data_IF_243581681909
#
_entry.id   IF_243581681909
#
_cell.length_a   1.000
_cell.length_b   1.000
_cell.length_c   1.000
_cell.angle_alpha   90.00
_cell.angle_beta   90.00
_cell.angle_gamma   90.00
#
_symmetry.space_group_name_H-M   'P 1'
#
loop_
_entity.id
_entity.type
_entity.pdbx_description
1 polymer ?
#
# COMPACT_ATOMS: atom_id res chain seq x y z
N UNK A 1 -14.34 15.38 1.15
CA UNK A 1 -15.80 14.73 0.52
C UNK A 1 -15.64 13.71 0.33
N UNK A 2 -16.38 12.51 0.31
CA UNK A 2 -16.71 11.25 -0.66
C UNK A 2 -17.58 11.44 -1.18
N UNK A 3 -17.81 11.40 -2.21
CA UNK A 3 -19.09 11.25 -3.49
C UNK A 3 -20.07 9.81 -3.08
N UNK A 4 -19.67 9.13 -3.21
CA UNK A 4 -20.22 7.69 -3.15
C UNK A 4 -19.47 6.68 -2.52
N UNK A 5 -20.31 5.71 -1.54
CA UNK A 5 -19.64 4.86 -1.01
C UNK A 5 -20.60 3.65 -1.42
N UNK A 6 -20.34 2.60 -1.59
CA UNK A 6 -20.62 1.52 -2.04
C UNK A 6 -20.01 0.05 -1.28
N UNK A 7 -20.92 -0.66 -0.40
CA UNK A 7 -20.58 -1.65 0.22
C UNK A 7 -21.57 -2.88 -0.08
N UNK A 8 -21.35 -4.00 -0.43
CA UNK A 8 -21.57 -5.32 -0.91
C UNK A 8 -21.09 -6.39 0.31
N UNK A 9 -22.10 -6.75 1.24
CA UNK A 9 -21.86 -7.40 2.46
C UNK A 9 -22.59 -8.60 2.22
N UNK A 10 -22.32 -10.07 2.39
CA UNK A 10 -22.78 -11.21 2.23
C UNK A 10 -23.48 -11.20 3.72
N UNK A 11 -24.53 -12.29 3.75
CA UNK A 11 -25.11 -12.10 4.89
C UNK A 11 -26.50 -13.21 5.10
N UNK A 12 -26.72 -13.13 6.12
CA UNK A 12 -27.84 -14.73 6.09
C UNK A 12 -29.17 -14.69 5.30
N UNK A 13 -29.54 -15.58 4.93
CA UNK A 13 -31.22 -15.30 4.22
C UNK A 13 -32.26 -14.93 5.27
N UNK A 14 -32.96 -13.84 4.97
CA UNK A 14 -34.27 -13.64 5.63
C UNK A 14 -34.43 -12.14 6.57
N UNK A 15 -32.68 -11.68 6.60
CA UNK A 15 -32.46 -10.44 6.82
C UNK A 15 -33.33 -9.60 6.21
N UNK A 16 -34.02 -8.71 7.02
CA UNK A 16 -34.57 -7.44 6.51
C UNK A 16 -33.66 -6.28 5.80
N UNK A 17 -33.89 -6.25 4.34
CA UNK A 17 -33.08 -5.17 3.78
C UNK A 17 -32.94 -3.85 4.21
N UNK A 18 -33.78 -3.17 4.96
CA UNK A 18 -33.54 -1.70 5.56
C UNK A 18 -32.96 -2.03 6.86
N UNK A 19 -33.23 -3.05 7.22
CA UNK A 19 -31.97 -2.85 8.73
C UNK A 19 -30.64 -3.11 8.44
N UNK A 20 -29.99 -4.50 6.96
CA UNK A 20 -29.06 -4.00 6.75
C UNK A 20 -28.12 -2.86 6.53
N UNK A 21 -29.00 -2.29 5.25
CA UNK A 21 -28.78 -0.77 5.09
C UNK A 21 -27.83 -0.23 5.92
N UNK A 22 -29.29 0.06 7.10
CA UNK A 22 -29.25 0.81 8.43
C UNK A 22 -27.95 1.00 8.97
N UNK A 23 -27.46 -0.46 9.51
CA UNK A 23 -26.46 -1.32 10.48
C UNK A 23 -25.44 -1.61 9.92
N UNK A 24 -25.19 -1.16 8.60
CA UNK A 24 -24.31 -1.33 7.85
C UNK A 24 -23.41 0.45 7.49
N UNK A 25 -24.24 0.93 7.38
CA UNK A 25 -24.24 2.46 7.47
C UNK A 25 -23.65 3.24 8.65
N UNK A 26 -24.40 2.44 9.58
CA UNK A 26 -24.01 3.37 10.90
C UNK A 26 -22.67 2.74 12.14
N UNK A 27 -22.37 1.21 11.69
CA UNK A 27 -21.66 0.30 12.20
C UNK A 27 -20.29 -0.05 11.73
N UNK A 28 -20.89 0.19 10.16
CA UNK A 28 -19.22 0.07 9.21
C UNK A 28 -18.52 0.84 8.85
N UNK A 29 -19.56 2.03 7.49
CA UNK A 29 -19.47 3.27 6.86
C UNK A 29 -18.99 4.21 7.46
N UNK A 30 -20.03 4.67 8.67
CA UNK A 30 -19.47 5.96 9.78
C UNK A 30 -18.17 5.49 10.01
N UNK A 31 -18.07 4.44 11.23
CA UNK A 31 -16.74 4.64 11.76
C UNK A 31 -15.26 4.03 10.91
N UNK A 32 -15.80 3.48 9.59
CA UNK A 32 -14.24 3.66 8.57
C UNK A 32 -14.13 4.56 7.93
N UNK A 33 -14.82 5.12 8.05
CA UNK A 33 -14.55 6.50 6.94
C UNK A 33 -14.71 7.90 7.46
N UNK A 34 -15.06 8.19 8.85
CA UNK A 34 -15.19 9.27 9.34
C UNK A 34 -16.14 10.08 9.01
N UNK A 35 -17.14 10.54 10.12
CA UNK A 35 -17.93 12.12 9.78
C UNK A 35 -17.46 13.53 8.56
N UNK A 36 -16.29 14.09 9.03
CA UNK A 36 -15.23 14.63 8.55
C UNK A 36 -15.36 14.32 7.00
N UNK A 37 -15.46 13.42 6.56
CA UNK A 37 -15.50 12.88 4.89
C UNK A 37 -16.75 12.73 4.74
N UNK A 38 -17.57 12.70 5.17
CA UNK A 38 -18.93 12.44 4.89
C UNK A 38 -20.38 13.36 5.32
N UNK A 39 -21.51 13.87 3.94
CA UNK A 39 -21.94 14.79 4.14
C UNK A 39 -23.39 14.06 3.85
N UNK A 40 -24.64 15.37 3.85
CA UNK A 40 -26.10 14.50 3.02
C UNK A 40 -26.20 14.49 1.85
N UNK A 41 -24.79 14.51 1.02
CA UNK A 41 -24.65 14.54 -0.07
C UNK A 41 -23.81 13.17 -0.84
N UNK A 42 -23.32 13.06 0.04
CA UNK A 42 -22.77 11.05 0.05
C UNK A 42 -24.04 10.32 -0.43
N UNK A 43 -23.53 9.40 -1.80
CA UNK A 43 -24.40 8.65 -1.39
C UNK A 43 -23.96 7.24 -0.91
N UNK A 44 -25.12 6.34 -0.81
CA UNK A 44 -25.02 5.26 -0.15
C UNK A 44 -25.79 4.14 -0.38
N UNK A 45 -24.20 3.36 -1.33
CA UNK A 45 -25.53 1.93 -2.16
C UNK A 45 -24.55 0.54 -1.50
N UNK A 46 -26.17 0.31 -0.38
CA UNK A 46 -25.48 -0.97 0.34
C UNK A 46 -26.28 -2.26 -0.16
N UNK A 47 -25.08 -3.40 -0.61
CA UNK A 47 -25.79 -4.40 -1.58
C UNK A 47 -27.07 -3.84 -2.23
N UNK A 48 -26.78 -3.16 -3.66
CA UNK A 48 -27.22 -2.70 -4.76
C UNK A 48 -27.92 -3.58 -5.58
N UNK A 49 -27.52 -4.67 -5.76
CA UNK A 49 -28.01 -5.73 -6.44
C UNK A 49 -29.49 -6.60 -5.66
N UNK A 50 -29.61 -6.12 -4.45
CA UNK A 50 -30.63 -6.78 -3.62
C UNK A 50 -29.62 -7.79 -2.82
N UNK A 51 -30.55 -8.88 -2.29
CA UNK A 51 -29.92 -10.13 -1.46
C UNK A 51 -28.42 -10.62 -1.97
N UNK A 52 -27.54 -11.08 -0.93
CA UNK A 52 -26.19 -11.39 -1.18
C UNK A 52 -25.67 -12.89 0.24
N UNK A 53 -26.75 -13.90 -0.24
CA UNK A 53 -26.98 -15.03 0.95
C UNK A 53 -25.69 -15.90 0.34
N UNK A 54 -25.41 -15.98 -1.10
CA UNK A 54 -24.62 -16.83 -1.92
C UNK A 54 -23.28 -16.46 -1.79
N UNK A 55 -22.10 -16.32 -1.17
CA UNK A 55 -20.73 -15.45 -1.30
C UNK A 55 -19.92 -17.02 -1.01
N UNK A 56 -18.31 -16.33 -1.15
CA UNK A 56 -17.14 -16.99 -0.84
C UNK A 56 -17.18 -18.07 -2.42
N UNK A 57 -16.00 -19.39 -1.88
CA UNK A 57 -15.20 -20.28 -3.08
C UNK A 57 -17.28 -20.85 -3.98
N UNK A 58 -18.10 -21.26 -2.89
CA UNK A 58 -19.30 -21.21 -3.76
C UNK A 58 -19.75 -20.21 -5.01
N UNK A 59 -19.58 -19.02 -4.35
CA UNK A 59 -19.92 -17.89 -5.48
C UNK A 59 -19.39 -17.36 -7.03
N UNK A 60 -17.74 -17.58 -6.42
CA UNK A 60 -16.48 -17.20 -7.11
C UNK A 60 -15.45 -17.68 -6.48
N UNK A 61 -15.22 -18.05 -8.19
CA UNK A 61 -13.41 -18.89 -7.88
C UNK A 61 -12.05 -18.22 -7.66
N UNK A 62 -11.50 -18.27 -6.16
CA UNK A 62 -11.04 -17.28 -5.82
C UNK A 62 -9.69 -17.76 -6.22
N UNK A 63 -8.08 -16.83 -6.62
CA UNK A 63 -7.25 -17.11 -6.99
C UNK A 63 -6.37 -16.42 -6.22
N UNK A 64 -5.23 -16.59 -5.64
CA UNK A 64 -3.88 -16.07 -5.61
C UNK A 64 -3.65 -14.67 -6.31
N UNK A 65 -2.99 -13.66 -5.72
CA UNK A 65 -2.72 -12.68 -6.51
C UNK A 65 -3.91 -11.70 -7.69
N UNK A 66 -5.06 -12.20 -7.57
CA UNK A 66 -5.96 -11.39 -8.39
C UNK A 66 -6.51 -10.11 -7.73
N UNK A 67 -6.03 -9.63 -6.84
CA UNK A 67 -6.00 -8.45 -6.08
C UNK A 67 -5.09 -7.75 -5.92
N UNK A 68 -4.47 -7.20 -6.52
CA UNK A 68 -2.94 -6.91 -6.53
C UNK A 68 -2.70 -5.01 -6.35
N UNK A 69 -3.59 -4.87 -7.23
CA UNK A 69 -4.59 -3.29 -6.98
C UNK A 69 -4.76 -2.90 -5.66
N UNK A 70 -5.91 -3.69 -5.39
CA UNK A 70 -6.25 -4.02 -3.91
C UNK A 70 -5.32 -3.69 -2.56
N UNK A 71 -4.40 -4.21 -2.88
CA UNK A 71 -3.11 -5.16 -2.19
C UNK A 71 -2.25 -4.20 -2.00
N UNK A 72 -1.91 -3.17 -3.19
CA UNK A 72 -1.01 -1.90 -3.31
C UNK A 72 -1.94 -0.54 -2.93
N UNK A 73 -1.99 0.28 -4.18
CA UNK A 73 -2.38 1.77 -4.10
C UNK A 73 -3.96 1.99 -4.22
N UNK A 74 -4.48 1.02 -4.94
CA UNK A 74 -5.81 1.56 -4.71
C UNK A 74 -6.25 1.93 -6.25
N UNK A 75 -5.08 2.09 -7.22
CA UNK A 75 -4.90 2.87 -8.21
C UNK A 75 -4.55 3.62 -8.60
N UNK A 76 -3.97 4.63 -7.90
CA UNK A 76 -3.70 6.23 -7.11
C UNK A 76 -1.94 6.06 -7.74
N UNK A 77 -0.98 4.93 -7.58
CA UNK A 77 0.36 4.88 -8.25
C UNK A 77 0.46 3.38 -9.14
N UNK A 78 1.46 3.25 -9.82
CA UNK A 78 1.66 1.97 -10.91
C UNK A 78 2.43 1.17 -10.31
N UNK A 79 1.91 -0.04 -11.02
CA UNK A 79 1.98 -1.02 -10.32
C UNK A 79 2.73 -2.33 -11.59
N UNK A 80 4.09 -2.86 -11.18
CA UNK A 80 4.47 -3.71 -11.95
C UNK A 80 4.26 -5.25 -12.24
N UNK A 81 2.80 -5.70 -12.07
CA UNK A 81 1.85 -7.09 -12.07
C UNK A 81 2.19 -8.30 -11.05
N UNK A 82 3.91 -8.07 -10.55
CA UNK A 82 3.94 -9.03 -9.64
C UNK A 82 2.72 -9.27 -8.55
N UNK A 83 1.98 -10.43 -8.07
CA UNK A 83 1.43 -10.44 -6.54
C UNK A 83 2.42 -10.56 -5.67
N UNK A 84 1.98 -10.34 -4.60
CA UNK A 84 2.44 -10.39 -3.53
C UNK A 84 2.74 -12.39 -2.64
N UNK A 85 1.23 -12.01 -2.43
CA UNK A 85 0.94 -13.74 -1.62
C UNK A 85 1.16 -15.09 -2.34
N UNK A 86 2.04 -16.09 -1.16
CA UNK A 86 2.06 -17.49 -2.16
C UNK A 86 3.78 -17.25 -2.37
N UNK A 87 4.78 -16.15 -2.20
CA UNK A 87 5.51 -16.19 -2.43
C UNK A 87 6.99 -15.84 -1.03
N UNK A 88 8.03 -16.36 -0.92
CA UNK A 88 9.28 -16.10 -0.23
C UNK A 88 10.31 -14.93 -0.25
N UNK A 89 10.29 -14.17 0.53
CA UNK A 89 11.17 -12.68 0.28
C UNK A 89 12.49 -12.91 -0.79
N UNK A 90 12.64 -14.30 -1.03
CA UNK A 90 13.88 -13.82 -2.40
C UNK A 90 13.05 -13.52 -3.78
N UNK A 91 11.49 -13.61 -3.47
CA UNK A 91 11.38 -13.23 -4.65
C UNK A 91 10.76 -11.78 -4.70
N UNK A 92 11.39 -10.96 -5.98
CA UNK A 92 11.57 -9.30 -6.07
C UNK A 92 9.98 -8.76 -6.14
N UNK A 93 9.26 -9.50 -6.25
CA UNK A 93 8.10 -9.09 -6.42
C UNK A 93 7.31 -8.32 -4.98
N UNK A 94 7.79 -9.21 -4.42
CA UNK A 94 7.56 -8.59 -3.08
C UNK A 94 8.74 -7.99 -2.33
N UNK A 95 10.03 -8.33 -2.26
CA UNK A 95 10.37 -7.45 -1.48
C UNK A 95 11.20 -6.50 -2.11
N UNK A 96 11.02 -6.27 -3.40
CA UNK A 96 11.31 -5.06 -4.11
C UNK A 96 10.33 -4.37 -3.95
N UNK A 97 9.06 -4.25 -4.09
CA UNK A 97 7.89 -3.90 -3.89
C UNK A 97 8.50 -3.05 -2.07
N UNK A 98 8.23 -3.79 -1.46
CA UNK A 98 8.35 -3.50 0.04
C UNK A 98 9.42 -2.20 0.47
N UNK A 99 10.45 -2.81 -0.45
CA UNK A 99 11.79 -1.71 -0.22
C UNK A 99 11.17 -0.26 -1.26
N UNK A 100 10.66 -0.34 -2.24
CA UNK A 100 10.00 0.53 -3.08
C UNK A 100 9.25 1.73 -1.84
N UNK A 101 8.35 0.73 -1.18
CA UNK A 101 7.35 1.62 -0.75
C UNK A 101 8.27 2.23 0.60
N UNK A 102 9.10 1.40 0.78
CA UNK A 102 10.08 1.97 2.39
C UNK A 102 10.58 3.18 1.95
N UNK A 103 11.52 2.96 1.07
CA UNK A 103 12.07 4.05 0.65
C UNK A 103 11.05 5.62 0.32
N UNK A 104 10.18 5.21 -0.67
CA UNK A 104 9.35 6.61 -0.87
C UNK A 104 8.70 6.76 0.58
N UNK A 105 7.99 6.51 1.49
CA UNK A 105 7.74 6.68 2.62
C UNK A 105 8.77 7.65 2.94
N UNK A 106 9.90 6.93 3.10
CA UNK A 106 11.21 8.02 3.69
C UNK A 106 11.32 9.54 3.46
N UNK A 107 11.25 9.23 2.08
CA UNK A 107 11.63 10.33 1.30
C UNK A 107 10.43 11.11 1.54
N UNK A 108 9.14 10.89 1.59
CA UNK A 108 7.96 12.05 1.68
C UNK A 108 8.36 12.51 3.27
N UNK A 109 8.40 11.41 4.37
CA UNK A 109 8.76 11.71 5.72
C UNK A 109 10.10 12.87 6.07
N UNK A 110 10.54 12.33 5.05
CA UNK A 110 12.23 13.04 5.08
C UNK A 110 12.08 14.91 4.88
N UNK A 111 10.84 14.86 4.43
CA UNK A 111 10.20 16.47 3.51
C UNK A 111 10.92 16.32 2.46
N UNK A 112 11.49 15.64 1.44
CA UNK A 112 11.68 15.78 0.47
C UNK A 112 11.27 15.88 -0.78
N UNK A 113 9.83 15.94 -0.71
CA UNK A 113 9.04 15.77 -1.67
C UNK A 113 7.76 15.76 -0.91
N UNK A 114 6.62 16.14 -1.24
CA UNK A 114 4.95 15.96 -1.01
C UNK A 114 4.14 14.52 -1.30
N UNK A 115 5.00 14.21 -2.34
CA UNK A 115 4.59 12.83 -3.08
C UNK A 115 5.78 12.08 -3.82
N UNK A 116 6.03 11.06 -4.06
CA UNK A 116 6.70 10.10 -4.33
C UNK A 116 6.75 8.73 -4.89
N UNK A 117 6.92 8.32 -6.61
CA UNK A 117 7.11 7.11 -6.97
C UNK A 117 8.43 6.83 -6.99
N UNK A 118 8.57 5.16 -7.05
CA UNK A 118 9.82 4.53 -6.96
C UNK A 118 9.26 3.83 -7.79
N UNK A 119 10.18 3.25 -9.27
CA UNK A 119 10.25 2.38 -10.05
C UNK A 119 11.43 1.35 -9.82
N UNK A 120 11.62 0.39 -9.49
CA UNK A 120 12.75 -0.54 -9.25
C UNK A 120 12.75 -1.76 -10.83
N UNK A 121 13.59 -2.22 -11.53
CA UNK A 121 13.31 -3.51 -12.44
C UNK A 121 14.42 -4.19 -12.18
N UNK A 122 14.67 -5.35 -12.13
CA UNK A 122 15.94 -6.81 -12.05
C UNK A 122 15.61 -7.64 -12.90
N UNK A 123 17.24 -8.05 -13.33
CA UNK A 123 16.98 -9.44 -14.20
C UNK A 123 17.53 -10.76 -13.40
N UNK A 124 16.58 -11.16 -13.67
CA UNK A 124 17.35 -13.00 -13.55
C UNK A 124 18.26 -12.92 -13.16
N UNK A 125 18.92 -13.17 -11.82
CA UNK A 125 20.27 -13.61 -11.68
C UNK A 125 21.37 -12.45 -11.39
N UNK A 126 20.67 -11.34 -11.66
CA UNK A 126 21.32 -10.35 -10.90
C UNK A 126 21.16 -9.89 -9.46
N UNK A 127 22.45 -9.28 -8.83
CA UNK A 127 21.88 -9.22 -7.26
C UNK A 127 21.37 -7.69 -7.69
N UNK A 128 22.25 -6.69 -7.60
CA UNK A 128 21.28 -4.99 -8.37
C UNK A 128 20.57 -5.46 -9.14
N UNK A 129 19.46 -4.03 -9.00
CA UNK A 129 18.82 -3.53 -9.96
C UNK A 129 19.28 -3.29 -11.31
N UNK A 130 18.30 -3.40 -12.44
CA UNK A 130 19.30 -2.45 -13.70
C UNK A 130 18.42 -1.48 -14.04
N UNK A 131 17.92 -0.97 -13.07
CA UNK A 131 16.75 0.47 -13.17
C UNK A 131 15.98 1.00 -11.79
N UNK A 132 16.44 1.96 -11.59
CA UNK A 132 15.50 2.44 -10.72
C UNK A 132 15.47 4.10 -11.14
N UNK A 133 14.09 4.41 -11.10
CA UNK A 133 13.50 6.09 -11.36
C UNK A 133 13.18 6.43 -10.10
N UNK A 134 13.17 7.64 -9.66
CA UNK A 134 12.12 8.76 -9.41
C UNK A 134 11.36 9.41 -10.19
N UNK A 135 10.07 9.62 -9.19
CA UNK A 135 9.37 10.73 -9.85
C UNK A 135 8.44 11.09 -8.69
N UNK A 136 8.72 12.64 -8.49
CA UNK A 136 7.87 13.22 -7.52
C UNK A 136 6.53 14.17 -8.21
N UNK A 137 6.63 14.07 -9.38
CA UNK A 137 5.45 14.43 -9.85
C UNK A 137 5.42 16.59 -9.61
N UNK A 138 6.54 17.02 -10.04
CA UNK A 138 6.67 18.29 -9.32
C UNK A 138 6.73 18.55 -7.70
N UNK A 139 6.56 17.70 -6.84
CA UNK A 139 6.54 18.02 -5.48
C UNK A 139 8.12 17.87 -4.53
N UNK A 140 8.81 17.84 -5.49
CA UNK A 140 10.54 17.76 -4.76
C UNK A 140 10.63 19.12 -4.31
N UNK A 141 11.50 19.14 -3.00
CA UNK A 141 11.72 20.41 -2.63
C UNK A 141 13.77 20.28 -3.10
N UNK A 142 14.15 19.29 -3.70
CA UNK A 142 15.38 18.76 -4.42
C UNK A 142 15.01 18.32 -5.63
N UNK A 143 15.88 17.94 -6.87
CA UNK A 143 15.69 17.45 -8.06
C UNK A 143 15.65 16.03 -7.63
N UNK A 144 14.38 15.39 -8.64
CA UNK A 144 14.25 14.04 -8.50
C UNK A 144 15.73 13.23 -8.89
N UNK A 145 17.11 14.02 -9.36
CA UNK A 145 18.28 13.08 -9.57
C UNK A 145 18.89 13.16 -8.37
N UNK A 146 18.70 14.39 -7.55
CA UNK A 146 19.28 14.37 -5.99
C UNK A 146 18.58 13.32 -5.53
N UNK A 147 17.66 12.97 -4.62
CA UNK A 147 16.79 11.96 -4.39
C UNK A 147 17.25 11.19 -5.11
N UNK A 148 17.48 10.70 -6.07
CA UNK A 148 18.29 9.02 -6.93
C UNK A 148 19.29 8.65 -6.41
N UNK A 149 20.26 10.17 -6.48
CA UNK A 149 21.53 9.86 -5.27
C UNK A 149 21.73 9.73 -3.78
N UNK A 150 20.97 10.06 -3.64
CA UNK A 150 20.63 10.07 -1.61
C UNK A 150 20.34 8.41 -1.56
N UNK A 151 19.26 8.15 -2.73
CA UNK A 151 18.92 6.78 -2.84
C UNK A 151 19.93 5.40 -2.71
N UNK A 152 20.84 5.56 -3.65
CA UNK A 152 21.93 5.05 -4.09
C UNK A 152 22.71 4.74 -3.17
N UNK A 153 23.35 6.02 -2.16
CA UNK A 153 24.19 6.12 -1.29
C UNK A 153 23.42 5.38 0.02
N UNK A 154 22.24 5.46 0.40
CA UNK A 154 21.72 5.51 1.77
C UNK A 154 20.98 4.22 1.59
N UNK A 155 20.48 3.39 0.96
CA UNK A 155 19.37 2.50 0.35
C UNK A 155 20.03 1.13 -0.22
N UNK A 156 20.76 -0.25 0.00
CA UNK A 156 21.15 -1.27 -0.61
C UNK A 156 19.54 -2.10 -1.34
N UNK A 157 19.41 -1.73 -2.59
CA UNK A 157 18.47 -3.14 -3.28
C UNK A 157 18.65 -3.97 -3.98
N UNK A 158 19.34 -4.91 -3.24
CA UNK A 158 19.87 -6.13 -3.50
C UNK A 158 19.06 -7.02 -2.85
N UNK A 159 18.45 -7.99 -3.57
CA UNK A 159 17.54 -9.03 -2.43
C UNK A 159 18.15 -9.52 -1.36
N UNK A 160 19.10 -9.62 -0.84
CA UNK A 160 19.63 -10.08 0.25
C UNK A 160 19.88 -9.04 1.46
N UNK A 161 20.08 -7.78 0.67
CA UNK A 161 20.15 -6.52 1.88
C UNK A 161 18.69 -6.25 2.03
N UNK A 162 17.95 -6.70 0.98
CA UNK A 162 16.26 -5.92 1.41
C UNK A 162 15.66 -7.16 2.54
N UNK A 163 15.59 -8.23 2.20
CA UNK A 163 15.66 -9.61 3.41
C UNK A 163 16.42 -9.31 4.51
N UNK A 164 17.36 -8.97 4.70
CA UNK A 164 18.24 -8.56 6.00
C UNK A 164 17.70 -7.49 7.02
N UNK A 165 17.68 -6.43 5.82
CA UNK A 165 17.14 -5.18 6.85
C UNK A 165 15.52 -5.04 7.47
N UNK A 166 14.73 -5.75 6.79
CA UNK A 166 13.49 -5.99 7.02
C UNK A 166 13.50 -7.37 8.11
N UNK A 167 14.61 -7.93 8.25
CA UNK A 167 14.41 -9.40 8.73
C UNK A 167 13.43 -10.34 8.18
N UNK A 168 12.90 -10.21 6.71
CA UNK A 168 11.97 -11.13 6.08
C UNK A 168 11.72 -12.45 6.37
N UNK A 169 13.02 -13.22 6.63
CA UNK A 169 12.83 -14.68 6.98
C UNK A 169 12.15 -14.84 8.47
N UNK A 170 10.77 -14.46 8.16
CA UNK A 170 9.80 -14.62 9.49
C UNK A 170 8.67 -14.94 8.63
N UNK A 171 7.37 -15.52 9.54
CA UNK A 171 6.13 -15.65 9.48
C UNK A 171 5.54 -14.69 9.62
N UNK A 172 5.49 -14.05 9.29
CA UNK A 172 4.54 -12.15 9.30
C UNK A 172 4.02 -11.70 7.96
N UNK A 173 3.38 -12.82 7.33
CA UNK A 173 3.01 -12.47 5.76
C UNK A 173 1.41 -12.93 5.65
N UNK A 174 1.19 -13.32 6.99
CA UNK A 174 -0.79 -13.67 6.76
C UNK A 174 -1.15 -13.09 6.95
N UNK A 175 -0.57 -11.81 8.16
CA UNK A 175 -1.59 -10.76 8.59
C UNK A 175 -1.84 -9.89 7.01
N UNK A 176 -0.99 -9.47 6.30
CA UNK A 176 -0.73 -8.69 4.54
C UNK A 176 -1.96 -9.54 3.85
N UNK A 177 -2.43 -10.83 4.35
CA UNK A 177 -2.97 -11.21 3.00
C UNK A 177 -4.47 -10.39 2.72
N UNK A 178 -4.53 -9.71 3.71
CA UNK A 178 -5.96 -8.53 3.46
C UNK A 178 -6.13 -7.66 4.10
N UNK A 179 -6.54 -6.49 3.34
CA UNK A 179 -6.64 -5.30 3.60
C UNK A 179 -5.48 -4.17 3.60
N UNK A 180 -4.64 -5.10 2.40
CA UNK A 180 -3.56 -3.99 1.97
C UNK A 180 -2.20 -4.45 2.60
N UNK A 181 -1.21 -4.40 2.12
CA UNK A 181 0.36 -4.52 2.79
C UNK A 181 1.07 -3.39 3.03
N UNK A 182 0.01 -1.86 2.73
CA UNK A 182 1.02 -0.99 3.18
C UNK A 182 -0.03 0.16 3.83
N UNK A 183 0.60 0.86 4.65
CA UNK A 183 -0.62 1.58 5.26
C UNK A 183 -0.27 1.28 6.77
N UNK A 184 -0.24 -0.07 7.27
CA UNK A 184 -0.06 -0.56 8.68
C UNK A 184 1.16 -0.43 9.68
N UNK A 185 0.85 -0.09 10.82
CA UNK A 185 2.09 0.38 11.24
C UNK A 185 3.40 -0.60 11.97
N UNK A 186 2.63 -1.91 11.88
CA UNK A 186 3.79 -3.30 12.65
C UNK A 186 4.61 -3.46 11.70
N UNK A 187 4.55 -2.99 10.52
CA UNK A 187 5.10 -3.93 9.50
C UNK A 187 6.57 -3.46 8.83
N UNK A 188 7.50 -4.20 8.74
CA UNK A 188 9.30 -3.43 8.75
C UNK A 188 9.56 -1.99 7.46
N UNK A 189 8.94 -2.60 6.59
CA UNK A 189 8.94 -1.74 5.68
C UNK A 189 7.92 -0.26 5.67
N UNK A 190 7.28 -0.67 6.73
CA UNK A 190 6.30 1.19 7.03
C UNK A 190 7.12 1.72 8.01
N UNK A 191 8.58 1.20 8.26
CA UNK A 191 8.85 2.10 9.48
C UNK A 191 9.86 3.56 8.64
N UNK A 192 9.87 4.92 9.27
CA UNK A 192 10.51 5.84 8.66
C UNK A 192 12.04 6.12 8.96
N UNK A 193 12.67 5.27 9.60
CA UNK A 193 13.97 5.47 10.27
C UNK A 193 15.55 6.11 9.41
N UNK A 194 14.97 5.98 8.09
CA UNK A 194 15.69 6.08 7.15
C UNK A 194 15.81 8.17 7.15
N UNK A 195 14.32 8.26 6.94
CA UNK A 195 14.25 9.44 7.08
C UNK A 195 15.42 10.68 7.11
N UNK A 196 15.73 10.72 8.85
CA UNK A 196 16.31 11.48 9.67
C UNK A 196 18.04 11.73 8.81
N UNK A 197 18.34 10.37 7.98
CA UNK A 197 19.53 10.37 7.51
C UNK A 197 19.61 11.34 5.98
N UNK A 198 18.33 10.28 5.24
CA UNK A 198 17.90 11.73 3.74
C UNK A 198 17.89 12.82 4.00
N UNK A 199 16.81 13.49 4.95
CA UNK A 199 16.97 14.77 5.33
C UNK A 199 18.45 15.61 5.51
N UNK A 200 20.03 15.17 6.66
CA UNK A 200 20.78 15.62 7.01
C UNK A 200 21.62 15.29 5.44
N UNK A 201 21.80 14.34 4.72
CA UNK A 201 22.56 14.31 3.50
C UNK A 201 21.88 14.99 2.49
N UNK A 202 20.82 15.37 2.64
CA UNK A 202 19.91 16.71 1.64
C UNK A 202 20.28 18.02 1.96
N UNK A 203 21.17 18.47 2.96
CA UNK A 203 21.38 19.56 3.50
C UNK A 203 20.16 20.14 4.44
N UNK A 204 19.04 19.26 4.60
CA UNK A 204 17.66 20.53 4.98
C UNK A 204 17.68 19.57 7.06
N UNK A 205 17.04 20.32 7.41
CA UNK A 205 16.46 20.08 9.10
C UNK A 205 15.68 18.51 9.02
N UNK A 206 15.37 18.21 9.80
CA UNK A 206 14.49 16.83 9.38
C UNK A 206 12.98 17.56 10.01
N UNK A 207 11.99 17.04 9.44
CA UNK A 207 10.82 17.37 9.05
C UNK A 207 10.38 17.07 11.05
N UNK A 208 9.89 17.82 11.79
CA UNK A 208 9.96 17.12 13.38
C UNK A 208 8.37 16.22 13.36
N UNK A 209 8.74 15.38 14.13
CA UNK A 209 7.83 13.90 14.00
C UNK A 209 6.47 14.42 14.00
#
# INVERSE_FOLDING_TARGET
RVHTVVVAAQHDPGIDYQRLQNEVREHVIRPAIGEAWLDAKTEYIVNGTGAFTIGGPMGDAGLTGRKIIVDTYGGYARHGGGAFSGKDPTKVDRSGAYAARYVAKNIVKAGLADRCELQIAYVIGRAHPISLNVETFGTGKVSDDTIRALIDEHFDFRPGAIIERFSLRRPIYQQTATYGHFGRGDLPWERTDLAATLAKAAGGRPALA
#
